data_IF_027787606668
#
_entry.id   IF_027787606668
#
_cell.length_a   1.000
_cell.length_b   1.000
_cell.length_c   1.000
_cell.angle_alpha   90.00
_cell.angle_beta   90.00
_cell.angle_gamma   90.00
#
_symmetry.space_group_name_H-M   'P 1'
#
loop_
_entity.id
_entity.type
_entity.pdbx_description
1 polymer ?
#
# COMPACT_ATOMS: atom_id res chain seq x y z
N UNK A 1 6.16 5.47 1.29
CA UNK A 1 5.43 6.75 1.39
C UNK A 1 3.68 6.95 1.71
N UNK A 2 3.24 6.77 0.66
CA UNK A 2 1.84 6.88 0.63
C UNK A 2 0.98 5.86 1.70
N UNK A 3 1.36 4.55 1.48
CA UNK A 3 0.45 3.68 2.52
C UNK A 3 0.85 3.98 4.45
N UNK A 4 2.03 4.43 3.93
CA UNK A 4 2.13 4.59 5.84
C UNK A 4 1.42 5.50 6.38
N UNK A 5 1.37 6.73 5.34
CA UNK A 5 0.67 8.20 5.44
C UNK A 5 -0.74 7.51 5.82
N UNK A 6 -1.55 7.03 5.08
CA UNK A 6 -2.51 6.78 5.20
C UNK A 6 -3.11 5.61 6.23
N UNK A 7 -1.95 4.50 6.80
CA UNK A 7 -2.10 4.31 7.85
C UNK A 7 -1.76 4.76 9.10
N UNK A 8 -1.18 6.27 9.27
CA UNK A 8 -1.38 6.82 10.49
C UNK A 8 -2.14 7.72 10.13
N UNK A 9 -3.17 7.99 9.21
CA UNK A 9 -4.03 9.40 9.48
C UNK A 9 -5.17 8.48 9.62
N UNK A 10 -5.28 6.86 9.63
CA UNK A 10 -6.50 6.13 9.44
C UNK A 10 -6.16 5.44 11.43
N UNK A 11 -5.53 5.58 11.48
CA UNK A 11 -4.81 4.43 12.54
C UNK A 11 -5.15 3.27 12.85
N UNK A 12 -4.77 2.89 11.19
CA UNK A 12 -4.91 1.36 10.72
C UNK A 12 -3.28 0.43 10.76
N UNK A 13 -2.60 -0.06 11.70
CA UNK A 13 -1.64 -0.61 11.20
C UNK A 13 -1.64 -1.45 10.18
N UNK A 14 0.08 -1.17 9.23
CA UNK A 14 0.36 -1.98 8.71
C UNK A 14 1.04 -3.28 9.16
N UNK A 15 0.28 -4.67 8.22
CA UNK A 15 0.86 -5.96 8.19
C UNK A 15 2.55 -5.93 7.99
N UNK A 16 3.08 -6.63 9.23
CA UNK A 16 4.73 -6.27 8.84
C UNK A 16 5.37 -7.57 8.42
N UNK A 17 4.46 -8.38 7.95
CA UNK A 17 4.52 -9.79 7.26
C UNK A 17 5.05 -9.32 5.13
N UNK A 18 4.14 -7.91 5.19
CA UNK A 18 4.09 -7.98 4.01
C UNK A 18 4.89 -6.91 3.43
N UNK A 19 5.32 -6.39 2.32
CA UNK A 19 6.37 -5.89 1.80
C UNK A 19 5.65 -4.99 0.04
N UNK A 20 6.09 -3.87 0.05
CA UNK A 20 5.16 -3.02 -0.66
C UNK A 20 6.46 -2.04 -1.98
N UNK A 21 6.48 -2.41 -3.11
CA UNK A 21 7.42 -1.73 -3.80
C UNK A 21 6.62 -0.85 -4.87
N UNK A 22 6.46 0.14 -5.18
CA UNK A 22 6.08 0.59 -6.38
C UNK A 22 5.97 2.43 -6.58
N UNK A 23 5.09 2.75 -7.67
CA UNK A 23 5.11 4.08 -7.48
C UNK A 23 3.50 4.36 -7.78
N UNK A 24 2.78 5.47 -7.68
CA UNK A 24 1.60 5.99 -7.30
C UNK A 24 1.37 7.19 -8.02
N UNK A 25 0.44 7.06 -9.36
CA UNK A 25 0.56 8.23 -9.71
C UNK A 25 -1.12 9.30 -9.36
N UNK A 26 -1.19 10.57 -9.73
CA UNK A 26 -1.90 10.90 -9.54
C UNK A 26 -3.67 11.01 -9.44
N UNK A 27 -4.03 9.80 -9.68
CA UNK A 27 -4.88 9.26 -9.82
C UNK A 27 -5.53 7.84 -9.03
N UNK A 28 -4.06 7.58 -8.84
CA UNK A 28 -4.60 5.93 -7.68
C UNK A 28 -3.69 4.83 -8.48
N UNK A 29 -3.32 4.88 -9.80
CA UNK A 29 -2.80 4.01 -11.03
C UNK A 29 -1.06 3.41 -10.08
N UNK A 30 -1.08 2.27 -10.32
CA UNK A 30 0.55 1.23 -9.82
C UNK A 30 1.55 1.73 -10.61
N UNK A 31 2.38 2.39 -10.64
CA UNK A 31 3.07 2.30 -11.86
C UNK A 31 4.75 1.24 -11.53
N UNK A 32 5.34 1.19 -12.64
CA UNK A 32 6.14 0.33 -12.64
C UNK A 32 7.17 0.69 -12.24
N UNK A 33 8.22 0.15 -11.60
CA UNK A 33 9.27 0.07 -10.87
C UNK A 33 10.62 -0.65 -11.38
N UNK A 34 11.63 0.14 -11.53
CA UNK A 34 13.31 -0.89 -11.67
C UNK A 34 13.30 -1.67 -10.30
N UNK A 35 14.65 -2.48 -10.59
CA UNK A 35 15.30 -3.04 -9.41
C UNK A 35 13.96 -4.16 -8.49
N UNK A 36 12.77 -4.70 -9.78
CA UNK A 36 11.84 -5.32 -8.75
C UNK A 36 12.68 -6.63 -8.04
N UNK A 37 12.92 -7.78 -8.99
CA UNK A 37 13.71 -9.03 -8.26
C UNK A 37 14.90 -8.51 -7.25
N UNK A 38 15.67 -7.58 -7.37
CA UNK A 38 16.44 -7.66 -6.13
C UNK A 38 15.97 -7.35 -5.00
N UNK A 39 15.06 -6.14 -5.47
CA UNK A 39 13.72 -6.05 -3.72
C UNK A 39 13.42 -6.96 -3.00
N UNK A 40 12.02 -7.89 -4.18
CA UNK A 40 11.84 -9.65 -3.80
C UNK A 40 12.99 -10.09 -3.23
N UNK A 41 13.91 -10.57 -3.91
CA UNK A 41 14.68 -11.81 -3.32
C UNK A 41 15.68 -10.89 -1.74
N UNK A 42 15.70 -9.73 -2.12
CA UNK A 42 16.09 -9.02 -1.10
C UNK A 42 15.23 -8.96 0.51
N UNK A 43 14.21 -9.13 0.45
CA UNK A 43 13.11 -9.27 1.45
C UNK A 43 12.93 -11.04 1.59
N UNK A 44 12.72 -11.63 0.48
CA UNK A 44 12.56 -13.25 0.48
C UNK A 44 13.70 -13.65 1.72
N UNK A 45 14.85 -12.83 1.31
CA UNK A 45 16.76 -13.51 2.47
C UNK A 45 15.76 -12.87 3.83
N UNK A 46 15.46 -11.74 4.19
CA UNK A 46 14.92 -11.23 5.56
C UNK A 46 13.70 -12.54 5.97
N UNK A 47 12.95 -12.73 5.63
CA UNK A 47 11.68 -13.72 5.84
C UNK A 47 12.12 -15.48 5.70
N UNK A 48 13.13 -15.55 5.44
CA UNK A 48 13.73 -17.03 4.99
C UNK A 48 14.60 -16.84 6.81
N UNK A 49 15.90 -15.65 6.88
CA UNK A 49 16.38 -16.08 7.96
C UNK A 49 15.33 -16.03 9.77
N UNK A 50 14.25 -15.33 9.27
CA UNK A 50 13.31 -15.05 10.40
C UNK A 50 12.76 -16.82 10.43
N UNK A 51 12.28 -17.29 9.73
CA UNK A 51 11.64 -18.33 9.53
C UNK A 51 10.42 -17.89 8.75
N UNK A 52 10.14 -18.74 7.49
CA UNK A 52 8.76 -18.67 6.92
C UNK A 52 7.57 -18.89 7.37
N UNK A 53 6.43 -18.40 7.69
CA UNK A 53 5.37 -18.74 8.14
C UNK A 53 4.00 -18.46 7.45
N UNK A 54 4.05 -18.96 5.96
CA UNK A 54 3.06 -18.61 4.81
C UNK A 54 2.42 -17.59 4.64
N UNK A 55 2.66 -16.45 5.49
CA UNK A 55 1.68 -15.16 5.41
C UNK A 55 2.90 -14.11 4.99
N UNK A 56 4.19 -14.33 4.78
CA UNK A 56 5.35 -13.42 3.83
C UNK A 56 4.98 -13.43 2.73
N UNK A 57 4.77 -12.09 2.08
CA UNK A 57 4.62 -11.73 0.60
C UNK A 57 5.52 -10.47 0.44
N UNK A 58 5.34 -9.81 -0.79
CA UNK A 58 5.44 -8.46 -1.66
C UNK A 58 4.43 -8.12 -2.78
N UNK A 59 3.78 -6.96 -2.29
CA UNK A 59 2.71 -6.15 -2.97
C UNK A 59 3.77 -5.16 -4.10
N UNK A 60 3.21 -5.70 -5.83
CA UNK A 60 4.10 -5.18 -6.72
C UNK A 60 3.27 -4.68 -7.68
N UNK A 61 3.66 -3.92 -8.56
CA UNK A 61 2.95 -3.24 -9.78
C UNK A 61 2.51 -4.39 -10.76
N UNK A 62 1.21 -4.84 -10.83
CA UNK A 62 0.90 -5.84 -12.23
C UNK A 62 1.69 -5.67 -13.28
N UNK A 63 2.06 -4.00 -13.63
CA UNK A 63 2.47 -3.81 -15.13
C UNK A 63 4.33 -4.58 -14.67
N UNK A 64 4.52 -4.82 -13.71
CA UNK A 64 5.77 -5.85 -13.74
C UNK A 64 5.81 -7.01 -13.66
N UNK A 65 4.53 -7.55 -13.10
CA UNK A 65 4.47 -9.14 -13.40
C UNK A 65 5.10 -9.66 -14.34
N UNK A 66 5.12 -9.42 -15.65
CA UNK A 66 5.72 -10.03 -17.02
C UNK A 66 7.36 -10.13 -16.74
N UNK A 67 7.97 -9.18 -15.99
CA UNK A 67 9.27 -8.84 -15.56
C UNK A 67 9.93 -10.18 -14.41
N UNK A 68 9.08 -10.51 -13.82
CA UNK A 68 9.81 -11.40 -12.55
C UNK A 68 10.61 -12.32 -13.26
N UNK A 69 12.04 -12.26 -12.93
CA UNK A 69 13.29 -13.27 -12.97
C UNK A 69 13.78 -13.71 -11.84
N UNK A 70 12.95 -14.67 -11.21
CA UNK A 70 13.28 -14.72 -10.12
C UNK A 70 13.97 -16.54 -9.19
N UNK A 71 14.63 -16.18 -7.94
CA UNK A 71 15.75 -17.91 -7.86
C UNK A 71 14.74 -18.66 -8.02
N UNK A 72 15.10 -19.84 -8.02
CA UNK A 72 14.35 -20.97 -7.81
C UNK A 72 14.15 -21.57 -6.14
N UNK A 73 14.52 -20.61 -5.46
CA UNK A 73 14.30 -20.93 -3.80
C UNK A 73 12.67 -20.19 -4.01
N UNK A 74 13.14 -18.80 -4.33
CA UNK A 74 11.37 -17.93 -3.74
C UNK A 74 10.46 -18.82 -4.57
N UNK A 75 10.70 -19.41 -6.10
CA UNK A 75 9.53 -19.60 -6.65
C UNK A 75 9.53 -20.89 -6.00
N UNK A 76 9.98 -21.87 -5.49
CA UNK A 76 10.13 -22.89 -4.65
C UNK A 76 8.55 -22.88 -3.89
N UNK A 77 9.35 -21.60 -2.94
CA UNK A 77 8.16 -20.73 -1.41
C UNK A 77 7.09 -20.42 -1.70
N UNK A 78 6.81 -19.80 -3.09
CA UNK A 78 5.62 -19.72 -3.73
C UNK A 78 4.89 -21.00 -4.02
N UNK A 79 5.52 -21.62 -4.99
CA UNK A 79 4.88 -22.72 -5.24
C UNK A 79 4.05 -23.39 -3.93
N UNK A 80 4.75 -23.43 -2.76
CA UNK A 80 4.67 -24.21 -1.70
C UNK A 80 3.86 -23.60 -1.02
N UNK A 81 3.15 -22.26 -0.93
CA UNK A 81 2.69 -21.31 -0.07
C UNK A 81 3.05 -20.92 0.96
N UNK A 82 4.59 -20.80 0.76
CA UNK A 82 5.26 -20.13 2.21
C UNK A 82 5.73 -18.54 2.14
N UNK A 83 5.29 -17.94 0.41
CA UNK A 83 6.07 -16.63 0.38
C UNK A 83 4.89 -16.37 -1.14
N UNK A 84 4.79 -15.49 -0.55
CA UNK A 84 3.27 -14.49 -1.86
C UNK A 84 4.00 -13.34 -2.83
N UNK A 85 3.61 -13.41 -3.43
CA UNK A 85 3.54 -12.08 -4.42
C UNK A 85 2.09 -11.78 -5.23
N UNK A 86 2.21 -10.23 -4.76
CA UNK A 86 0.80 -9.77 -4.76
C UNK A 86 0.91 -8.57 -5.94
N UNK A 87 0.37 -9.33 -7.42
CA UNK A 87 0.46 -7.93 -8.27
C UNK A 87 -1.22 -6.81 -8.02
N UNK A 88 -0.54 -5.79 -8.17
CA UNK A 88 -1.89 -4.75 -8.22
C UNK A 88 -1.37 -3.61 -9.46
N UNK A 89 -3.06 -2.68 -9.51
CA UNK A 89 -2.91 -2.31 -10.75
C UNK A 89 -3.62 -0.83 -9.97
N UNK A 90 -3.97 -0.90 -8.54
CA UNK A 90 -4.46 0.31 -8.33
C UNK A 90 -4.21 0.53 -6.29
N UNK A 91 -3.98 1.70 -5.80
CA UNK A 91 -3.56 1.76 -4.57
C UNK A 91 -4.40 0.99 -3.83
N UNK A 92 -5.75 1.35 -3.83
CA UNK A 92 -6.49 0.84 -2.71
C UNK A 92 -6.44 -0.80 -3.04
N UNK A 93 -6.02 -1.42 -3.54
CA UNK A 93 -5.44 -2.79 -3.58
C UNK A 93 -4.69 -3.10 -2.59
N UNK A 94 -3.49 -2.14 -2.59
CA UNK A 94 -1.95 -2.40 -1.89
C UNK A 94 -2.81 -2.48 -0.83
N UNK A 95 -3.49 -1.03 -0.51
CA UNK A 95 -3.90 -0.67 1.28
C UNK A 95 -4.93 -1.54 1.77
N UNK A 96 -5.70 -2.60 0.75
CA UNK A 96 -6.72 -3.34 1.23
C UNK A 96 -6.07 -4.99 2.02
N UNK A 97 -4.98 -5.40 0.64
CA UNK A 97 -4.11 -5.90 1.67
C UNK A 97 -2.86 -5.56 2.85
N UNK A 98 -2.29 -4.10 2.58
CA UNK A 98 -1.37 -4.00 3.80
C UNK A 98 -2.45 -3.84 5.07
N UNK A 99 -3.56 -3.72 5.27
CA UNK A 99 -4.07 -3.09 6.03
C UNK A 99 -5.27 -3.93 6.61
N UNK A 100 -5.61 -4.98 5.61
CA UNK A 100 -6.52 -5.75 6.09
C UNK A 100 -7.92 -5.42 6.15
N UNK A 101 -8.07 -4.11 5.87
CA UNK A 101 -9.72 -3.53 5.91
C UNK A 101 -10.00 -3.12 4.52
N UNK A 102 -11.06 -2.67 4.02
CA UNK A 102 -11.71 -2.49 2.85
C UNK A 102 -11.21 -0.87 2.83
N UNK A 103 -10.55 -0.78 1.28
CA UNK A 103 -10.17 0.88 1.17
C UNK A 103 -11.66 1.71 1.46
N UNK A 104 -12.61 1.04 0.41
CA UNK A 104 -14.17 1.60 0.77
C UNK A 104 -14.04 3.24 -0.20
N UNK A 105 -15.48 3.68 0.22
CA UNK A 105 -15.62 5.38 -0.07
C UNK A 105 -14.90 6.42 0.92
N UNK A 106 -15.12 7.52 1.00
CA UNK A 106 -14.63 8.80 1.76
C UNK A 106 -15.88 9.13 2.55
N UNK A 107 -17.43 8.74 1.89
CA UNK A 107 -18.60 9.03 2.65
C UNK A 107 -19.17 7.76 3.26
N UNK A 108 -18.15 6.86 3.84
CA UNK A 108 -18.52 6.20 4.57
C UNK A 108 -17.37 5.72 5.80
N UNK A 109 -17.42 5.97 6.90
CA UNK A 109 -17.34 6.16 8.03
C UNK A 109 -16.28 5.07 8.72
N UNK A 110 -17.01 3.79 8.07
CA UNK A 110 -16.50 2.19 8.83
C UNK A 110 -15.40 1.74 7.96
N UNK A 111 -15.16 2.52 6.92
CA UNK A 111 -13.99 2.39 5.48
C UNK A 111 -13.04 2.89 5.90
N UNK A 112 -12.02 2.76 5.39
CA UNK A 112 -10.48 3.47 5.70
C UNK A 112 -10.47 4.80 5.18
N UNK A 113 -11.04 4.91 3.74
CA UNK A 113 -11.31 6.17 3.53
C UNK A 113 -11.96 7.32 3.91
N UNK A 114 -13.24 6.86 4.64
CA UNK A 114 -14.20 7.59 5.38
C UNK A 114 -13.65 8.18 6.78
N UNK A 115 -12.40 7.22 7.41
CA UNK A 115 -12.15 7.31 8.54
C UNK A 115 -10.70 8.58 8.54
N UNK A 116 -10.07 8.47 7.08
CA UNK A 116 -9.21 9.20 6.84
C UNK A 116 -9.82 10.75 6.79
N UNK A 117 -10.77 10.72 6.18
CA UNK A 117 -11.55 12.08 5.66
C UNK A 117 -11.81 12.68 7.19
N UNK A 118 -12.74 11.82 7.63
CA UNK A 118 -12.56 12.36 9.27
C UNK A 118 -11.86 13.02 9.87
N UNK A 119 -10.58 12.49 10.05
CA UNK A 119 -9.46 12.35 10.63
C UNK A 119 -8.92 13.69 9.91
N UNK A 120 -9.07 14.20 8.50
CA UNK A 120 -8.31 15.45 7.90
C UNK A 120 -9.26 16.72 8.71
N UNK A 121 -10.20 16.04 8.54
CA UNK A 121 -11.53 17.31 9.31
C UNK A 121 -11.51 17.85 10.38
N UNK A 122 -11.21 16.69 11.15
CA UNK A 122 -10.59 17.22 12.62
C UNK A 122 -9.58 18.13 12.95
N UNK A 123 -7.99 18.07 12.18
CA UNK A 123 -6.96 18.43 11.89
C UNK A 123 -7.48 19.67 11.38
N UNK A 124 -7.84 19.77 10.51
CA UNK A 124 -8.46 20.90 9.80
C UNK A 124 -9.01 22.09 10.81
N UNK A 125 -10.51 21.55 11.66
CA UNK A 125 -11.07 21.91 12.42
C UNK A 125 -10.26 22.84 13.66
N UNK A 126 -9.09 21.49 13.73
CA UNK A 126 -8.34 21.86 15.08
C UNK A 126 -6.98 23.31 15.07
N UNK A 127 -7.05 23.49 13.42
CA UNK A 127 -5.73 24.07 12.74
C UNK A 127 -6.55 25.51 12.52
N UNK A 128 -7.50 26.25 13.18
CA UNK A 128 -8.14 27.66 12.22
C UNK A 128 -7.21 28.35 12.83
N UNK A 129 -6.74 28.96 11.70
CA UNK A 129 -6.11 30.04 11.20
C UNK A 129 -5.18 29.76 9.89
N UNK A 130 -4.47 29.10 9.99
CA UNK A 130 -3.56 28.84 9.07
C UNK A 130 -3.80 27.96 7.83
N UNK A 131 -3.93 28.65 6.96
CA UNK A 131 -4.02 28.37 5.29
C UNK A 131 -2.94 27.07 4.66
N UNK A 132 -2.50 26.82 5.49
CA UNK A 132 -1.43 25.19 4.94
C UNK A 132 -1.94 24.35 4.67
N UNK A 133 -2.93 23.66 5.57
CA UNK A 133 -3.55 22.46 5.35
C UNK A 133 -4.74 22.61 4.09
N UNK A 134 -5.55 23.58 3.90
CA UNK A 134 -6.54 23.60 2.49
C UNK A 134 -5.90 23.47 1.60
N UNK A 135 -4.55 23.71 1.19
CA UNK A 135 -3.68 23.36 0.12
C UNK A 135 -3.33 21.83 -0.22
N UNK A 136 -2.74 21.25 0.69
CA UNK A 136 -3.17 19.91 1.11
C UNK A 136 -4.21 19.20 1.22
N UNK A 137 -5.48 19.33 1.37
CA UNK A 137 -6.70 18.73 1.22
C UNK A 137 -7.54 19.09 0.13
N UNK A 138 -6.99 20.23 -0.92
CA UNK A 138 -7.40 20.60 -2.35
C UNK A 138 -6.93 19.33 -2.98
N UNK A 139 -5.84 19.10 -2.75
CA UNK A 139 -4.99 17.86 -3.85
C UNK A 139 -5.13 16.76 -3.41
N UNK A 140 -5.58 16.18 -1.70
CA UNK A 140 -5.67 15.39 -1.58
C UNK A 140 -7.30 14.35 -1.92
N UNK A 141 -8.15 16.10 -2.08
CA UNK A 141 -9.63 15.95 -2.27
C UNK A 141 -9.52 15.66 -4.06
N UNK A 142 -8.87 15.82 -4.85
CA UNK A 142 -8.27 15.50 -6.48
C UNK A 142 -7.84 14.00 -6.48
N UNK A 143 -7.22 13.60 -5.59
CA UNK A 143 -6.57 12.25 -5.67
C UNK A 143 -7.47 10.86 -4.91
N UNK A 144 -8.95 11.47 -3.97
CA UNK A 144 -9.62 10.61 -3.52
C UNK A 144 -10.98 10.48 -4.17
N UNK A 145 -11.39 11.53 -4.68
CA UNK A 145 -12.87 11.74 -5.37
C UNK A 145 -12.87 12.53 -6.67
N UNK A 146 -12.71 12.24 -7.82
CA UNK A 146 -13.12 12.90 -9.20
C UNK A 146 -13.64 11.85 -10.14
N UNK A 147 -13.83 10.39 -10.24
CA UNK A 147 -14.41 10.10 -11.37
C UNK A 147 -15.78 10.49 -11.58
#
# INVERSE_FOLDING_TARGET
GLCALLSALAKQPIYQHLAVTGAVDQFGNVQPVGGLNEKIEGFFRVCSIQGLNGKQGVVIPESNQLQLILSDEVIEAVKNGQFHIYPVSHVEEAVELLMGCPAGSIDDDQTLFGRIRERLDDLNGSAGRNGLFSTLFRRLHSLVGLA
#
